data_IF_842505822895
#
_entry.id   IF_842505822895
#
_cell.length_a   1.000
_cell.length_b   1.000
_cell.length_c   1.000
_cell.angle_alpha   90.00
_cell.angle_beta   90.00
_cell.angle_gamma   90.00
#
_symmetry.space_group_name_H-M   'P 1'
#
loop_
_entity.id
_entity.type
_entity.pdbx_description
1 polymer ?
#
# COMPACT_ATOMS: atom_id res chain seq x y z
N UNK A 1 14.54 -43.24 -21.13
CA UNK A 1 14.90 -41.83 -21.03
C UNK A 1 14.15 -41.29 -20.02
N UNK A 2 14.90 -41.10 -18.95
CA UNK A 2 14.77 -40.13 -17.43
C UNK A 2 14.38 -38.54 -18.02
N UNK A 3 12.95 -38.10 -18.14
CA UNK A 3 12.78 -36.70 -18.50
C UNK A 3 13.24 -36.27 -16.92
N UNK A 4 14.17 -35.34 -16.92
CA UNK A 4 14.88 -34.41 -16.20
C UNK A 4 14.00 -33.15 -15.67
N UNK A 5 13.49 -33.01 -14.98
CA UNK A 5 12.95 -32.09 -13.32
C UNK A 5 13.72 -31.07 -13.94
N UNK A 6 12.75 -29.83 -14.47
CA UNK A 6 12.87 -28.82 -14.70
C UNK A 6 13.62 -28.05 -13.51
N UNK A 7 14.86 -27.46 -13.49
CA UNK A 7 15.46 -26.64 -12.26
C UNK A 7 14.94 -25.37 -11.90
N UNK A 8 14.24 -25.23 -10.85
CA UNK A 8 13.68 -24.08 -10.64
C UNK A 8 14.92 -22.67 -10.61
N UNK A 9 14.53 -22.30 -11.50
CA UNK A 9 15.28 -20.82 -11.92
C UNK A 9 15.31 -20.11 -10.82
N UNK A 10 16.82 -19.16 -10.80
CA UNK A 10 16.30 -18.06 -9.58
C UNK A 10 15.69 -16.77 -9.70
N UNK A 11 15.07 -16.89 -11.08
CA UNK A 11 13.52 -16.08 -11.52
C UNK A 11 12.51 -16.42 -10.53
N UNK A 12 12.59 -17.37 -10.74
CA UNK A 12 11.46 -18.18 -9.93
C UNK A 12 11.02 -17.54 -8.30
N UNK A 13 12.67 -17.68 -7.88
CA UNK A 13 12.61 -17.48 -6.32
C UNK A 13 12.67 -16.21 -6.29
N UNK A 14 13.53 -15.29 -7.12
CA UNK A 14 13.20 -13.87 -6.82
C UNK A 14 11.04 -13.04 -7.04
N UNK A 15 10.43 -13.80 -7.83
CA UNK A 15 9.38 -13.78 -8.13
C UNK A 15 8.46 -14.13 -6.79
N UNK A 16 8.94 -14.81 -6.01
CA UNK A 16 8.34 -15.59 -4.77
C UNK A 16 8.95 -14.69 -3.57
N UNK A 17 10.21 -13.79 -3.68
CA UNK A 17 10.14 -12.81 -2.93
C UNK A 17 9.76 -11.89 -2.26
N UNK A 18 9.04 -10.93 -3.49
CA UNK A 18 8.53 -9.83 -3.48
C UNK A 18 6.96 -9.92 -3.33
N UNK A 19 6.38 -10.66 -2.50
CA UNK A 19 5.38 -10.83 -1.46
C UNK A 19 5.38 -11.38 -0.67
N UNK A 20 5.89 -10.55 0.19
CA UNK A 20 5.99 -10.58 1.76
C UNK A 20 5.23 -9.53 2.09
N UNK A 21 4.02 -9.80 1.89
CA UNK A 21 2.75 -9.16 2.98
C UNK A 21 3.32 -8.11 4.02
N UNK A 22 3.98 -7.30 3.93
CA UNK A 22 4.86 -5.59 5.10
C UNK A 22 4.05 -6.05 5.98
N UNK A 23 4.02 -7.38 7.17
CA UNK A 23 2.98 -7.72 8.63
C UNK A 23 3.75 -6.67 9.42
N UNK A 24 3.19 -5.46 9.43
CA UNK A 24 3.24 -4.28 10.20
C UNK A 24 2.49 -4.98 11.46
N UNK A 25 2.77 -4.33 12.74
CA UNK A 25 2.02 -4.91 14.09
C UNK A 25 0.68 -3.81 14.01
N UNK A 26 0.07 -4.58 15.11
CA UNK A 26 -1.44 -3.75 14.77
C UNK A 26 -1.24 -2.54 15.95
N UNK A 27 -0.16 -2.51 16.32
CA UNK A 27 0.20 -0.84 16.87
C UNK A 27 0.68 -0.06 15.70
N UNK A 28 1.32 -0.23 14.62
CA UNK A 28 1.86 0.57 13.25
C UNK A 28 0.47 0.87 12.95
N UNK A 29 -0.39 -0.37 12.71
CA UNK A 29 -1.90 -0.08 12.15
C UNK A 29 -2.56 0.72 12.56
N UNK A 30 -3.25 0.88 14.15
CA UNK A 30 -3.32 1.58 14.59
C UNK A 30 -3.13 3.20 14.45
N UNK A 31 -1.54 3.22 14.72
CA UNK A 31 -0.93 4.46 14.62
C UNK A 31 -1.04 5.24 12.95
N UNK A 32 -1.03 4.56 12.11
CA UNK A 32 -1.45 4.45 10.71
C UNK A 32 -2.85 5.23 10.50
N UNK A 33 -4.05 4.39 11.09
CA UNK A 33 -5.39 4.81 10.83
C UNK A 33 -5.39 6.31 11.55
N UNK A 34 -4.74 6.27 13.15
CA UNK A 34 -4.89 7.72 13.22
C UNK A 34 -4.56 9.05 12.76
N UNK A 35 -3.23 8.56 12.06
CA UNK A 35 -2.81 9.49 11.83
C UNK A 35 -3.46 10.15 10.02
N UNK A 36 -4.13 9.00 9.41
CA UNK A 36 -4.92 9.14 8.33
C UNK A 36 -6.21 9.82 8.59
N UNK A 37 -6.95 9.58 9.62
CA UNK A 37 -8.00 9.69 10.10
C UNK A 37 -7.97 11.74 10.14
N UNK A 38 -6.79 11.63 11.05
CA UNK A 38 -6.90 12.98 11.51
C UNK A 38 -6.39 14.08 10.31
N UNK A 39 -5.51 13.14 9.32
CA UNK A 39 -5.55 14.07 7.94
C UNK A 39 -7.07 14.61 7.02
N UNK A 40 -7.40 13.04 6.59
CA UNK A 40 -9.08 13.43 6.71
C UNK A 40 -9.80 14.14 6.99
N UNK A 41 -9.67 14.62 8.71
CA UNK A 41 -10.78 15.33 9.62
C UNK A 41 -10.10 17.23 8.99
N UNK A 42 -8.89 16.75 8.72
CA UNK A 42 -7.94 18.52 8.73
C UNK A 42 -8.48 18.67 7.57
N UNK A 43 -8.51 18.02 6.20
CA UNK A 43 -9.26 18.31 5.44
C UNK A 43 -10.59 19.05 4.85
N UNK A 44 -11.54 17.63 5.87
CA UNK A 44 -12.66 18.02 5.86
C UNK A 44 -13.44 19.13 6.72
N UNK A 45 -12.32 19.58 7.51
CA UNK A 45 -12.80 21.00 8.31
C UNK A 45 -12.71 22.56 7.02
N UNK A 46 -11.85 21.91 6.22
CA UNK A 46 -11.72 22.87 4.94
C UNK A 46 -13.33 22.84 3.94
N UNK A 47 -13.57 21.54 4.13
CA UNK A 47 -15.00 21.62 2.97
C UNK A 47 -14.10 20.40 2.27
N UNK A 48 -13.30 20.04 2.15
CA UNK A 48 -12.54 19.01 1.46
C UNK A 48 -13.12 17.75 1.50
N UNK A 49 -14.34 17.00 0.50
CA UNK A 49 -13.89 15.52 0.60
C UNK A 49 -13.35 15.00 -0.25
N UNK A 50 -12.44 13.72 0.22
CA UNK A 50 -11.40 12.98 -0.29
C UNK A 50 -12.64 11.74 -0.74
N UNK A 51 -11.78 11.76 -2.41
CA UNK A 51 -12.51 10.41 -2.99
C UNK A 51 -12.64 9.33 -2.32
N UNK A 52 -13.36 8.46 -2.87
CA UNK A 52 -12.88 6.57 -2.93
C UNK A 52 -11.45 6.42 -3.19
N UNK A 53 -11.26 6.62 -4.07
CA UNK A 53 -9.52 6.25 -4.58
C UNK A 53 -8.68 6.40 -3.60
N UNK A 54 -8.81 7.80 -3.32
CA UNK A 54 -7.60 8.25 -1.98
C UNK A 54 -7.74 7.60 -0.66
N UNK A 55 -9.00 7.06 -0.59
CA UNK A 55 -9.64 6.68 0.96
C UNK A 55 -9.14 4.76 0.38
N UNK A 56 -8.81 4.60 -0.66
CA UNK A 56 -8.25 3.00 -0.93
C UNK A 56 -6.79 3.14 -1.05
N UNK A 57 -6.58 4.25 -1.23
CA UNK A 57 -4.86 4.28 -1.23
C UNK A 57 -3.95 4.52 0.11
N UNK A 58 -5.04 5.09 1.11
CA UNK A 58 -4.91 5.76 2.51
C UNK A 58 -5.20 4.05 3.03
N UNK A 59 -6.17 3.62 2.99
CA UNK A 59 -6.23 1.59 3.61
C UNK A 59 -4.90 1.18 2.95
N UNK A 60 -5.04 0.55 2.18
CA UNK A 60 -3.35 0.00 1.16
C UNK A 60 -1.99 0.45 2.38
N UNK A 61 -2.23 1.84 2.79
CA UNK A 61 -1.23 2.14 3.57
C UNK A 61 -1.52 1.79 5.24
N UNK A 62 -2.82 1.69 5.77
CA UNK A 62 -2.87 1.57 7.16
C UNK A 62 -2.62 0.08 7.32
N UNK A 63 -3.45 -0.63 5.81
CA UNK A 63 -3.12 -2.27 6.03
C UNK A 63 -1.80 -2.93 5.70
N UNK A 64 -0.38 -1.67 5.72
CA UNK A 64 0.91 -2.22 5.30
C UNK A 64 1.10 -2.70 4.22
N UNK A 65 0.08 -2.74 3.02
CA UNK A 65 0.21 -2.98 1.78
C UNK A 65 1.47 -2.06 0.58
N UNK A 66 1.88 -0.93 1.49
CA UNK A 66 2.39 0.27 1.02
C UNK A 66 3.23 0.62 2.12
N UNK A 67 4.60 0.90 1.50
CA UNK A 67 5.65 1.36 2.31
C UNK A 67 5.00 2.90 2.23
N UNK A 68 5.57 3.86 3.66
CA UNK A 68 5.18 5.33 3.22
C UNK A 68 5.61 5.90 1.90
N UNK A 69 6.80 5.39 1.29
CA UNK A 69 7.14 5.96 -0.03
C UNK A 69 6.73 5.67 -0.91
N UNK A 70 5.71 4.15 -1.02
CA UNK A 70 4.79 4.21 -2.10
C UNK A 70 3.68 4.36 -2.12
N UNK A 71 2.97 5.21 -0.60
CA UNK A 71 2.07 5.55 -0.17
C UNK A 71 2.06 7.31 -1.08
N UNK A 72 3.32 7.80 -0.86
CA UNK A 72 3.12 9.10 -0.47
C UNK A 72 3.28 8.94 -2.44
N UNK A 73 3.99 8.09 -3.06
CA UNK A 73 3.98 8.31 -4.37
C UNK A 73 2.69 7.78 -5.32
N UNK A 74 1.96 6.83 -4.88
CA UNK A 74 1.00 6.48 -5.28
C UNK A 74 -0.38 7.96 -4.99
N UNK A 75 -0.55 8.33 -4.09
CA UNK A 75 -1.55 9.32 -3.38
C UNK A 75 -1.34 10.63 -4.89
N UNK A 76 0.07 11.20 -4.87
CA UNK A 76 0.45 12.46 -5.53
C UNK A 76 -0.19 11.98 -7.14
N UNK A 77 0.34 10.78 -7.57
CA UNK A 77 -0.22 10.04 -8.82
C UNK A 77 -1.79 9.94 -8.93
N UNK A 78 -2.39 9.97 -7.96
CA UNK A 78 -3.90 9.83 -8.03
C UNK A 78 -4.41 11.24 -7.74
N UNK A 79 -3.74 12.23 -7.42
CA UNK A 79 -4.33 13.55 -7.21
C UNK A 79 -4.48 14.02 -8.85
N UNK A 80 -2.74 13.79 -9.01
CA UNK A 80 -2.77 14.64 -10.59
C UNK A 80 -3.99 13.80 -11.19
N UNK A 81 -4.27 12.74 -11.17
CA UNK A 81 -5.39 12.07 -12.20
C UNK A 81 -6.62 12.43 -11.93
N UNK A 82 -6.89 13.93 -11.25
CA UNK A 82 -8.16 14.28 -10.85
C UNK A 82 -9.19 12.98 -9.98
N UNK A 83 -8.32 12.37 -9.16
CA UNK A 83 -8.61 11.22 -8.26
C UNK A 83 -9.39 11.81 -6.97
#
# INVERSE_FOLDING_TARGET
MKRLSRATTAVDFISQATSGEIMISESEKEMRREAVEYAKASVGLEGITLSDGLLEIADKYIQGLLTREEFTKEYIIAVRAGV
#
